data_IF_125522614113
#
_entry.id   IF_125522614113
#
_cell.length_a   1.000
_cell.length_b   1.000
_cell.length_c   1.000
_cell.angle_alpha   90.00
_cell.angle_beta   90.00
_cell.angle_gamma   90.00
#
_symmetry.space_group_name_H-M   'P 1'
#
loop_
_entity.id
_entity.type
_entity.pdbx_description
1 polymer ?
#
# COMPACT_ATOMS: atom_id res chain seq x y z
N UNK A 1 37.36 60.14 -47.61
CA UNK A 1 36.44 59.64 -47.16
C UNK A 1 36.25 57.96 -47.27
N UNK A 2 36.02 57.36 -45.81
CA UNK A 2 37.07 56.36 -45.32
C UNK A 2 35.31 55.61 -44.82
N UNK A 3 34.51 54.76 -45.53
CA UNK A 3 33.45 53.99 -44.60
C UNK A 3 33.74 52.97 -44.28
N UNK A 4 33.39 52.62 -42.92
CA UNK A 4 33.66 51.77 -41.81
C UNK A 4 32.44 50.78 -42.06
N UNK A 5 32.51 49.61 -42.34
CA UNK A 5 31.60 48.70 -42.01
C UNK A 5 31.69 47.51 -40.97
N UNK A 6 30.72 48.20 -39.58
CA UNK A 6 30.35 47.08 -38.90
C UNK A 6 29.87 45.84 -39.12
N UNK A 7 30.86 44.97 -38.79
CA UNK A 7 30.23 43.25 -39.10
C UNK A 7 29.28 43.06 -37.68
N UNK A 8 28.44 43.06 -37.64
CA UNK A 8 27.45 42.61 -36.22
C UNK A 8 27.79 41.05 -36.00
N UNK A 9 28.53 40.36 -35.34
CA UNK A 9 28.95 38.86 -35.24
C UNK A 9 27.40 38.74 -34.13
N UNK A 10 26.51 38.32 -34.59
CA UNK A 10 25.10 37.49 -33.99
C UNK A 10 25.73 36.15 -33.64
N UNK A 11 26.06 36.27 -31.99
CA UNK A 11 26.44 34.75 -31.90
C UNK A 11 25.38 34.29 -31.30
N UNK A 12 24.74 32.98 -32.51
CA UNK A 12 23.71 32.33 -31.47
C UNK A 12 23.94 31.24 -30.91
N UNK A 13 23.20 31.54 -29.52
CA UNK A 13 23.42 30.27 -28.48
C UNK A 13 22.46 29.52 -28.70
N UNK A 14 23.05 28.23 -29.03
CA UNK A 14 22.27 27.47 -29.52
C UNK A 14 22.28 26.66 -27.78
N UNK A 15 21.08 26.83 -27.92
CA UNK A 15 20.09 25.72 -26.81
C UNK A 15 19.96 24.35 -27.07
N UNK A 16 21.20 23.89 -26.95
CA UNK A 16 21.51 22.63 -26.52
C UNK A 16 20.26 22.32 -25.79
N UNK A 17 18.86 21.49 -25.94
CA UNK A 17 17.81 20.61 -25.21
C UNK A 17 19.14 19.60 -24.18
N UNK A 18 19.38 20.10 -23.43
CA UNK A 18 20.09 18.57 -22.72
C UNK A 18 19.15 17.66 -22.43
N UNK A 19 19.92 16.17 -23.26
CA UNK A 19 19.30 15.07 -22.88
C UNK A 19 18.75 14.72 -21.44
N UNK A 20 17.23 14.29 -21.72
CA UNK A 20 16.43 13.25 -20.33
C UNK A 20 18.00 12.48 -19.56
N UNK A 21 17.56 12.43 -18.33
CA UNK A 21 18.41 11.31 -17.84
C UNK A 21 17.38 10.44 -17.59
N UNK A 22 17.95 8.84 -18.06
CA UNK A 22 17.24 7.74 -17.77
C UNK A 22 18.07 7.01 -17.03
N UNK A 23 17.35 6.22 -15.71
CA UNK A 23 17.54 5.11 -14.85
C UNK A 23 16.73 4.48 -14.86
N UNK A 24 17.39 3.04 -14.48
CA UNK A 24 16.69 1.80 -13.87
C UNK A 24 15.64 2.14 -12.66
N UNK A 25 14.49 1.49 -12.70
CA UNK A 25 13.65 1.33 -11.42
C UNK A 25 14.29 0.80 -10.49
N UNK A 26 15.57 0.42 -10.28
CA UNK A 26 15.87 0.28 -8.67
C UNK A 26 17.02 1.48 -8.36
N UNK A 27 17.39 2.03 -9.02
CA UNK A 27 17.90 3.64 -8.98
C UNK A 27 18.18 3.50 -7.52
N UNK A 28 19.20 4.02 -6.61
CA UNK A 28 19.16 4.04 -5.55
C UNK A 28 18.23 5.38 -4.88
N UNK A 29 18.30 6.08 -6.07
CA UNK A 29 17.44 7.35 -5.90
C UNK A 29 16.10 7.69 -5.64
N UNK A 30 15.40 5.88 -5.96
CA UNK A 30 14.31 5.98 -5.85
C UNK A 30 13.91 5.41 -4.58
N UNK A 31 12.69 5.51 -3.41
CA UNK A 31 12.45 4.78 -2.69
C UNK A 31 11.22 3.80 -2.76
N UNK A 32 11.26 2.65 -2.47
CA UNK A 32 10.07 1.92 -2.64
C UNK A 32 9.68 1.37 -0.87
N UNK A 33 7.99 1.47 -0.93
CA UNK A 33 7.70 1.16 0.49
C UNK A 33 6.74 -0.14 0.25
N UNK A 34 7.05 -1.26 0.19
CA UNK A 34 6.46 -2.63 0.41
C UNK A 34 7.07 -3.52 0.00
N UNK A 35 6.50 -4.81 -0.62
CA UNK A 35 7.94 -6.23 -1.05
C UNK A 35 8.11 -6.28 -2.46
N UNK A 36 9.08 -5.67 -3.18
CA UNK A 36 9.62 -5.82 -4.62
C UNK A 36 10.94 -6.99 -4.79
N UNK A 37 10.77 -7.36 -6.07
CA UNK A 37 11.48 -7.88 -6.31
C UNK A 37 12.53 -7.18 -7.21
N UNK A 38 13.74 -7.40 -7.62
CA UNK A 38 15.02 -6.21 -8.45
C UNK A 38 15.62 -7.35 -9.08
N UNK A 39 15.11 -7.41 -10.79
CA UNK A 39 15.67 -8.35 -11.53
C UNK A 39 17.50 -7.36 -12.02
N UNK A 40 18.18 -8.32 -12.41
CA UNK A 40 19.17 -7.94 -13.55
C UNK A 40 19.37 -6.64 -14.08
N UNK A 41 18.47 -6.49 -14.97
CA UNK A 41 18.67 -5.14 -15.21
C UNK A 41 18.05 -4.20 -14.75
N UNK A 42 17.83 -4.58 -13.50
CA UNK A 42 17.13 -2.86 -12.61
C UNK A 42 16.00 -2.75 -12.77
N UNK A 43 15.07 -3.80 -13.62
CA UNK A 43 13.59 -3.83 -13.20
C UNK A 43 13.24 -3.98 -12.03
N UNK A 44 11.98 -3.51 -11.61
CA UNK A 44 11.43 -3.85 -10.31
C UNK A 44 10.10 -4.06 -10.45
N UNK A 45 10.05 -5.53 -9.56
CA UNK A 45 8.60 -6.10 -10.07
C UNK A 45 7.36 -6.13 -8.44
N UNK A 46 6.85 -6.16 -8.85
CA UNK A 46 5.41 -5.87 -7.39
C UNK A 46 4.18 -6.44 -7.49
N UNK A 47 3.81 -6.56 -6.76
CA UNK A 47 2.19 -7.03 -7.02
C UNK A 47 1.04 -6.55 -6.03
N UNK A 48 1.64 -6.51 -4.32
CA UNK A 48 0.29 -6.21 -3.45
C UNK A 48 0.05 -5.08 -3.58
N UNK A 49 -0.78 -4.78 -3.58
CA UNK A 49 -2.02 -3.16 -3.15
C UNK A 49 -1.47 -2.57 -1.94
N UNK A 50 -1.11 -1.11 -2.60
CA UNK A 50 -0.57 0.10 -1.35
C UNK A 50 0.22 0.25 -1.56
N UNK A 51 1.79 -0.54 -2.59
CA UNK A 51 2.65 -0.93 -2.26
C UNK A 51 2.96 0.30 -3.13
N UNK A 52 4.00 1.52 -2.57
CA UNK A 52 4.38 2.70 -3.48
C UNK A 52 5.86 3.06 -3.56
N UNK A 53 6.36 3.96 -4.56
CA UNK A 53 7.41 4.48 -5.25
C UNK A 53 7.48 5.43 -4.55
N UNK A 54 8.83 6.46 -4.35
CA UNK A 54 8.58 8.37 -4.26
C UNK A 54 9.89 8.36 -4.92
N UNK A 55 9.80 9.32 -5.78
CA UNK A 55 10.52 10.03 -7.56
C UNK A 55 10.71 11.56 -6.63
N UNK A 56 12.36 11.96 -6.93
CA UNK A 56 12.60 13.03 -6.57
C UNK A 56 12.76 13.75 -7.96
N UNK A 57 12.60 14.72 -8.41
CA UNK A 57 13.43 15.00 -10.00
C UNK A 57 13.42 16.71 -10.03
N UNK A 58 13.98 17.21 -10.90
CA UNK A 58 14.27 18.35 -11.66
C UNK A 58 13.50 18.54 -13.05
N UNK A 59 12.65 19.82 -12.98
CA UNK A 59 12.82 19.97 -14.68
C UNK A 59 11.38 20.00 -14.77
N UNK A 60 11.03 20.25 -16.29
CA UNK A 60 9.52 20.39 -16.99
C UNK A 60 8.69 18.58 -17.29
N UNK A 61 9.71 17.78 -16.50
CA UNK A 61 9.10 16.45 -17.29
C UNK A 61 9.78 15.06 -16.23
N UNK A 62 8.67 13.56 -16.34
CA UNK A 62 8.70 12.50 -15.47
C UNK A 62 7.81 11.81 -16.24
N UNK A 63 8.82 10.59 -16.66
CA UNK A 63 7.69 9.49 -17.03
C UNK A 63 8.55 8.13 -16.50
N UNK A 64 7.66 7.24 -16.48
CA UNK A 64 7.49 5.67 -16.30
C UNK A 64 7.62 5.20 -17.66
N UNK A 65 8.76 4.06 -17.69
CA UNK A 65 8.70 3.17 -18.50
C UNK A 65 8.15 1.60 -17.77
N UNK A 66 6.93 1.02 -17.94
CA UNK A 66 6.57 -0.19 -17.42
C UNK A 66 5.37 -1.18 -18.28
N UNK A 67 5.61 -1.95 -17.41
CA UNK A 67 4.45 -3.39 -17.77
C UNK A 67 3.84 -4.09 -16.97
N UNK A 68 2.66 -4.80 -17.07
CA UNK A 68 1.80 -5.19 -16.40
C UNK A 68 1.41 -6.42 -17.12
N UNK A 69 1.17 -7.98 -16.16
CA UNK A 69 1.04 -9.17 -16.54
C UNK A 69 -0.47 -8.70 -17.24
N UNK A 70 -1.46 -8.67 -16.49
CA UNK A 70 -2.83 -8.10 -16.46
C UNK A 70 -3.04 -6.76 -16.88
N UNK A 71 -3.90 -5.65 -15.73
CA UNK A 71 -4.24 -4.64 -15.99
C UNK A 71 -4.09 -4.02 -14.23
N UNK A 72 -3.43 -3.14 -14.02
CA UNK A 72 -3.12 -2.54 -12.85
C UNK A 72 -3.48 -0.57 -12.85
N UNK A 73 -3.92 -0.72 -11.89
CA UNK A 73 -4.42 0.90 -11.49
C UNK A 73 -3.11 2.12 -10.42
N UNK A 74 -3.11 2.93 -10.56
CA UNK A 74 -1.65 3.72 -9.57
C UNK A 74 -2.46 5.04 -9.64
N UNK A 75 -2.64 5.34 -7.96
CA UNK A 75 -2.46 6.92 -7.82
C UNK A 75 -1.43 7.32 -7.82
N UNK A 76 -1.53 8.50 -8.21
CA UNK A 76 -0.28 9.31 -8.25
C UNK A 76 -0.50 10.90 -7.94
N UNK A 77 0.52 11.38 -6.42
CA UNK A 77 0.44 12.66 -5.97
C UNK A 77 1.69 13.43 -6.26
N UNK A 78 1.33 14.47 -6.85
CA UNK A 78 2.60 15.19 -7.30
C UNK A 78 2.74 16.84 -6.53
N UNK A 79 4.11 17.09 -6.08
CA UNK A 79 4.92 17.95 -4.77
C UNK A 79 3.72 18.08 -3.65
N UNK A 80 2.85 17.19 -3.44
CA UNK A 80 2.37 16.83 -2.02
C UNK A 80 2.59 15.68 -1.43
N UNK A 81 2.05 15.18 -0.01
CA UNK A 81 2.00 14.16 0.23
C UNK A 81 0.52 13.65 -0.09
N UNK A 82 0.67 12.21 -0.33
CA UNK A 82 -0.45 11.30 -0.19
C UNK A 82 -1.80 11.35 0.26
N UNK A 83 -2.65 11.59 -0.35
CA UNK A 83 -4.15 11.97 0.40
C UNK A 83 -4.88 10.66 0.20
N UNK A 84 -6.33 10.61 0.10
CA UNK A 84 -7.27 10.19 -0.26
C UNK A 84 -7.68 10.06 -1.75
N UNK A 85 -7.57 11.02 -2.51
CA UNK A 85 -7.40 12.10 -3.19
C UNK A 85 -6.56 12.25 -4.57
N UNK A 86 -6.30 11.59 -5.37
CA UNK A 86 -4.79 11.17 -5.85
C UNK A 86 -4.96 12.83 -6.90
N UNK A 87 -4.02 12.84 -7.54
CA UNK A 87 -3.80 14.20 -8.68
C UNK A 87 -4.17 13.35 -10.00
N UNK A 88 -4.02 12.15 -10.41
CA UNK A 88 -4.28 11.76 -11.26
C UNK A 88 -4.20 9.92 -11.27
N UNK A 89 -5.45 8.99 -11.77
CA UNK A 89 -4.91 7.79 -12.36
C UNK A 89 -4.33 7.48 -13.17
N UNK A 90 -3.33 6.53 -13.67
CA UNK A 90 -2.41 6.42 -14.02
C UNK A 90 -3.03 4.32 -14.08
N UNK A 91 -3.35 4.37 -15.76
CA UNK A 91 -3.43 2.48 -15.53
C UNK A 91 -2.37 1.91 -16.27
N UNK A 92 -1.95 0.56 -16.20
CA UNK A 92 -0.63 -0.03 -16.85
C UNK A 92 -1.36 -1.43 -17.44
N UNK A 93 -1.39 -1.38 -18.32
CA UNK A 93 -2.03 -3.21 -18.91
C UNK A 93 -1.12 -3.93 -19.70
N UNK A 94 0.13 -3.14 -20.29
CA UNK A 94 0.85 -3.85 -21.27
C UNK A 94 2.39 -3.10 -20.72
N UNK A 95 3.56 -3.53 -21.84
CA UNK A 95 4.75 -2.44 -21.92
C UNK A 95 4.01 -1.54 -22.60
N UNK A 96 4.71 -0.10 -21.24
CA UNK A 96 4.17 1.25 -21.91
C UNK A 96 5.10 2.34 -21.46
N UNK A 97 5.11 3.23 -21.89
CA UNK A 97 5.45 4.80 -21.45
C UNK A 97 4.83 5.75 -21.02
N UNK A 98 4.14 5.85 -19.68
CA UNK A 98 3.39 6.66 -19.26
C UNK A 98 3.66 8.23 -18.44
N UNK A 99 3.87 9.41 -19.11
CA UNK A 99 4.31 10.37 -18.70
C UNK A 99 3.36 10.84 -17.19
N UNK A 100 4.37 10.89 -16.30
CA UNK A 100 3.95 11.09 -14.84
C UNK A 100 3.50 12.65 -14.43
N UNK A 101 4.76 13.21 -15.21
CA UNK A 101 4.76 15.12 -14.93
C UNK A 101 4.54 15.55 -16.24
N UNK A 102 4.58 16.72 -16.55
CA UNK A 102 4.52 17.23 -18.13
C UNK A 102 4.13 18.29 -17.54
N UNK A 103 5.34 19.58 -17.29
CA UNK A 103 4.89 21.15 -17.63
C UNK A 103 6.22 21.88 -18.10
N UNK A 104 6.05 22.69 -19.14
CA UNK A 104 6.93 22.81 -19.57
C UNK A 104 8.29 24.10 -19.12
N UNK A 105 6.99 25.13 -18.27
CA UNK A 105 7.10 26.59 -17.18
C UNK A 105 7.88 26.37 -16.42
N UNK A 106 8.08 24.41 -15.41
CA UNK A 106 8.59 24.73 -14.51
C UNK A 106 10.23 23.97 -14.36
N UNK A 107 11.04 24.02 -15.41
CA UNK A 107 12.00 23.49 -15.52
C UNK A 107 13.10 23.65 -14.65
N UNK A 108 13.39 24.72 -13.85
CA UNK A 108 14.24 24.86 -12.79
C UNK A 108 13.67 24.42 -11.61
N UNK A 109 12.53 23.78 -11.28
CA UNK A 109 12.31 23.62 -9.95
C UNK A 109 12.67 22.06 -9.90
N UNK A 110 12.22 21.94 -8.64
CA UNK A 110 12.75 20.70 -7.98
C UNK A 110 11.32 20.00 -7.48
N UNK A 111 10.95 18.68 -7.48
CA UNK A 111 9.63 18.19 -8.06
C UNK A 111 9.75 16.38 -6.84
N UNK A 112 8.39 16.60 -7.07
CA UNK A 112 8.35 15.04 -6.01
C UNK A 112 6.86 14.35 -6.65
N UNK A 113 7.13 13.15 -6.59
CA UNK A 113 6.11 12.19 -7.51
C UNK A 113 5.92 11.25 -6.38
N UNK A 114 4.74 10.85 -6.09
CA UNK A 114 4.62 9.14 -5.33
C UNK A 114 3.55 8.66 -5.98
N UNK A 115 3.99 7.32 -6.65
CA UNK A 115 2.94 6.62 -7.46
C UNK A 115 3.35 5.19 -6.46
N UNK A 116 1.38 5.04 -5.98
CA UNK A 116 0.98 3.85 -5.66
C UNK A 116 0.18 3.16 -6.03
N UNK A 117 0.69 1.56 -6.42
CA UNK A 117 -0.47 0.53 -6.97
C UNK A 117 -1.73 0.18 -5.97
N UNK A 118 -2.48 0.15 -6.81
CA UNK A 118 -3.93 0.23 -5.84
C UNK A 118 -4.62 -1.01 -6.15
N UNK A 119 -4.33 -1.75 -7.11
CA UNK A 119 -5.12 -3.35 -7.62
C UNK A 119 -4.09 -4.09 -6.35
N UNK A 120 -5.01 -5.18 -6.20
CA UNK A 120 -4.07 -6.40 -5.24
C UNK A 120 -3.92 -7.40 -7.04
N UNK A 121 -2.66 -8.55 -6.32
CA UNK A 121 -2.39 -9.69 -7.12
C UNK A 121 -3.02 -9.83 -8.08
N UNK A 122 -4.60 -10.41 -8.19
CA UNK A 122 -5.24 -10.80 -8.77
C UNK A 122 -5.45 -9.94 -10.36
N UNK A 123 -5.39 -8.56 -9.96
CA UNK A 123 -5.84 -7.67 -11.42
C UNK A 123 -4.38 -7.54 -11.91
N UNK A 124 -2.58 -8.06 -11.17
CA UNK A 124 -1.46 -7.89 -11.94
C UNK A 124 -0.39 -8.14 -11.02
N UNK A 125 0.36 -8.12 -11.63
CA UNK A 125 1.76 -7.93 -11.43
C UNK A 125 2.43 -7.16 -12.30
N UNK A 126 2.88 -5.71 -11.46
CA UNK A 126 3.43 -4.59 -11.92
C UNK A 126 4.60 -4.78 -12.33
N UNK A 127 5.99 -4.81 -13.32
CA UNK A 127 6.97 -4.62 -13.54
C UNK A 127 7.85 -2.79 -13.51
N UNK A 128 8.06 -2.10 -12.86
CA UNK A 128 8.93 -0.66 -13.22
C UNK A 128 10.30 -0.89 -14.00
N UNK A 129 10.31 -0.25 -15.21
CA UNK A 129 11.58 -0.89 -15.60
C UNK A 129 12.73 0.62 -15.60
N UNK A 130 12.20 1.74 -15.82
CA UNK A 130 13.25 2.84 -16.08
C UNK A 130 12.43 3.99 -15.64
N UNK A 131 12.97 5.00 -14.99
CA UNK A 131 12.23 6.59 -15.23
C UNK A 131 12.99 7.40 -15.93
N UNK A 132 12.66 8.41 -16.65
CA UNK A 132 12.96 9.19 -17.14
C UNK A 132 12.72 10.83 -17.31
N UNK A 133 13.77 11.79 -16.84
CA UNK A 133 13.10 12.88 -15.99
C UNK A 133 14.23 14.15 -16.71
N UNK A 134 14.32 15.44 -16.52
CA UNK A 134 15.26 16.27 -16.91
C UNK A 134 16.31 16.00 -16.14
N UNK A 135 16.69 15.85 -14.45
CA UNK A 135 17.24 15.13 -13.99
C UNK A 135 16.50 14.84 -12.52
N UNK A 136 17.50 13.63 -11.97
CA UNK A 136 16.55 13.23 -10.72
C UNK A 136 17.50 13.77 -9.74
N UNK A 137 16.81 13.83 -8.23
CA UNK A 137 17.29 13.89 -6.93
C UNK A 137 17.32 12.47 -6.08
N UNK A 138 17.41 12.84 -4.86
CA UNK A 138 17.60 11.71 -4.10
C UNK A 138 15.86 11.71 -3.39
N UNK A 139 15.16 10.75 -3.39
CA UNK A 139 14.10 11.00 -3.10
C UNK A 139 13.84 10.73 -1.19
N UNK A 140 12.96 11.13 -0.76
CA UNK A 140 12.81 10.93 0.43
C UNK A 140 12.60 9.47 0.66
N UNK A 141 13.51 8.86 1.74
CA UNK A 141 13.86 7.72 2.41
C UNK A 141 12.73 7.02 3.44
N UNK A 142 12.53 6.14 3.60
CA UNK A 142 11.37 5.36 4.07
C UNK A 142 11.75 5.83 5.71
N UNK A 143 10.33 5.97 6.22
CA UNK A 143 10.45 6.84 7.30
C UNK A 143 10.45 6.19 8.82
N UNK A 144 11.03 7.04 9.76
CA UNK A 144 11.44 5.88 10.79
C UNK A 144 9.58 5.63 11.18
N UNK A 145 9.08 5.73 11.06
CA UNK A 145 7.46 5.28 11.69
C UNK A 145 6.71 4.16 10.31
N UNK A 146 6.83 3.21 10.71
CA UNK A 146 6.45 2.29 9.77
C UNK A 146 5.27 1.23 10.44
N UNK A 147 4.20 0.86 9.89
CA UNK A 147 3.27 0.21 10.15
C UNK A 147 3.20 -1.28 8.83
N UNK A 148 3.76 -2.54 9.62
CA UNK A 148 2.91 -3.73 8.67
C UNK A 148 1.47 -3.82 9.16
N UNK A 149 0.60 -3.98 7.96
CA UNK A 149 -0.28 -4.52 7.75
C UNK A 149 -1.00 -5.33 7.07
N UNK A 150 -1.59 -6.62 7.69
CA UNK A 150 -1.88 -7.84 7.09
C UNK A 150 -3.18 -8.42 7.22
N UNK A 151 -3.59 -8.19 6.26
CA UNK A 151 -4.88 -8.01 6.09
C UNK A 151 -5.71 -9.02 4.50
N UNK A 152 -7.25 -8.60 4.76
CA UNK A 152 -8.05 -8.74 3.45
C UNK A 152 -8.48 -8.02 2.56
N UNK A 153 -9.60 -7.65 1.91
CA UNK A 153 -10.29 -6.96 1.02
C UNK A 153 -10.11 -5.78 1.69
N UNK A 154 -10.64 -5.53 3.13
CA UNK A 154 -10.70 -4.50 3.70
C UNK A 154 -9.52 -3.38 3.99
N UNK A 155 -8.19 -3.97 3.94
CA UNK A 155 -7.16 -3.63 3.78
C UNK A 155 -6.45 -3.15 2.67
N UNK A 156 -6.87 -4.19 1.76
CA UNK A 156 -6.78 -3.80 0.04
C UNK A 156 -7.02 -2.65 -0.46
N UNK A 157 -8.70 -2.64 0.33
CA UNK A 157 -9.29 -1.28 -0.32
C UNK A 157 -10.34 -1.62 -1.43
N UNK A 158 -10.68 -2.84 -1.03
CA UNK A 158 -12.17 -2.98 -2.05
C UNK A 158 -13.05 -2.32 -2.10
N UNK A 159 -13.35 -2.39 -3.31
CA UNK A 159 -15.11 -1.39 -3.56
C UNK A 159 -15.11 -0.32 -3.10
N UNK A 160 -13.92 0.69 -1.97
CA UNK A 160 -13.41 1.81 -1.21
C UNK A 160 -13.97 2.72 -1.92
N UNK A 161 -13.89 2.91 -3.88
CA UNK A 161 -14.09 4.37 -4.18
C UNK A 161 -15.79 4.38 -4.78
N UNK A 162 -16.45 3.10 -4.39
CA UNK A 162 -17.88 3.45 -4.93
C UNK A 162 -18.94 3.98 -3.48
N UNK A 163 -19.91 4.35 -3.97
CA UNK A 163 -20.65 4.38 -2.66
C UNK A 163 -21.79 4.00 -2.79
N UNK A 164 -22.17 2.85 -3.84
CA UNK A 164 -23.42 1.94 -3.71
C UNK A 164 -22.97 0.34 -3.62
N UNK A 165 -23.61 0.18 -2.48
CA UNK A 165 -23.00 -1.17 -1.57
C UNK A 165 -23.55 -2.69 -2.50
N UNK A 166 -24.77 -2.29 -3.29
CA UNK A 166 -25.31 -3.40 -4.39
C UNK A 166 -24.49 -3.82 -5.56
N UNK A 167 -23.55 -2.51 -6.17
CA UNK A 167 -22.89 -2.36 -6.89
C UNK A 167 -21.93 -3.66 -7.38
N UNK A 168 -21.68 -4.23 -8.09
CA UNK A 168 -20.12 -5.22 -7.85
C UNK A 168 -19.29 -4.59 -8.15
N UNK A 169 -18.20 -5.56 -7.40
CA UNK A 169 -16.54 -4.72 -7.45
C UNK A 169 -16.45 -4.70 -8.82
N UNK A 170 -15.10 -3.78 -9.30
CA UNK A 170 -14.45 -3.23 -10.20
C UNK A 170 -13.24 -3.26 -9.95
N UNK A 171 -12.28 -3.63 -10.76
CA UNK A 171 -10.77 -3.01 -10.48
C UNK A 171 -10.55 -1.39 -10.29
N UNK A 172 -11.24 -0.69 -10.79
CA UNK A 172 -11.36 0.62 -10.45
C UNK A 172 -11.54 1.45 -9.25
N UNK A 173 -12.69 0.46 -8.49
CA UNK A 173 -13.21 0.57 -7.25
C UNK A 173 -12.54 0.29 -6.39
N UNK A 174 -11.16 -0.56 -6.35
CA UNK A 174 -10.43 -0.40 -5.25
C UNK A 174 -9.22 0.50 -5.29
N UNK A 175 -9.45 0.93 -3.99
CA UNK A 175 -8.20 2.01 -3.65
C UNK A 175 -7.47 2.04 -2.19
N UNK A 176 -6.25 1.59 -1.88
CA UNK A 176 -5.76 1.11 -0.65
C UNK A 176 -5.33 2.86 0.38
N UNK A 177 -5.26 3.92 -0.58
CA UNK A 177 -5.27 5.31 -0.60
C UNK A 177 -6.45 5.38 0.79
N UNK A 178 -7.73 5.19 0.08
CA UNK A 178 -8.97 5.31 1.06
C UNK A 178 -9.06 3.92 2.46
N UNK A 179 -7.91 3.53 2.79
CA UNK A 179 -8.86 2.44 3.32
C UNK A 179 -8.07 2.86 4.57
N UNK A 180 -8.46 2.30 6.15
CA UNK A 180 -7.91 2.83 7.39
C UNK A 180 -6.41 2.44 7.76
N UNK A 181 -6.02 2.06 6.74
CA UNK A 181 -4.72 1.98 6.73
C UNK A 181 -3.76 2.53 6.88
N UNK A 182 -3.99 3.43 5.07
CA UNK A 182 -2.97 4.75 4.86
C UNK A 182 -3.61 5.75 5.41
N UNK A 183 -4.90 5.89 6.10
CA UNK A 183 -5.51 6.72 6.93
C UNK A 183 -4.38 7.11 8.51
N UNK A 184 -4.48 5.73 8.63
CA UNK A 184 -3.51 5.84 9.81
C UNK A 184 -2.29 5.81 9.68
N UNK A 185 -1.42 5.77 8.73
CA UNK A 185 -0.43 6.01 8.75
C UNK A 185 -0.41 7.90 8.24
N UNK A 186 -1.16 8.39 7.54
CA UNK A 186 -0.97 9.69 7.02
C UNK A 186 -1.40 10.50 8.15
N UNK A 187 -2.51 10.02 9.61
CA UNK A 187 -2.40 10.65 10.52
C UNK A 187 -1.24 10.53 11.39
N UNK A 188 -0.27 9.24 11.66
CA UNK A 188 1.23 9.24 12.28
C UNK A 188 2.33 9.95 11.68
N UNK A 189 2.35 10.13 10.48
CA UNK A 189 3.43 10.65 9.16
C UNK A 189 4.36 9.31 9.29
N UNK A 190 3.41 8.15 9.14
CA UNK A 190 4.47 6.54 9.14
C UNK A 190 4.09 5.84 7.28
N UNK A 191 5.04 5.18 7.15
CA UNK A 191 5.02 4.22 6.05
C UNK A 191 4.14 2.75 6.10
N UNK A 192 3.23 2.81 5.30
CA UNK A 192 2.62 1.45 5.16
C UNK A 192 2.90 0.37 4.48
N UNK A 193 3.35 -0.38 5.12
CA UNK A 193 3.67 -1.85 4.91
C UNK A 193 2.92 -3.01 4.57
N UNK A 194 1.98 -3.05 3.43
CA UNK A 194 1.18 -4.08 3.39
C UNK A 194 0.68 -5.21 2.58
N UNK A 195 0.48 -6.50 3.46
CA UNK A 195 0.13 -7.83 2.89
C UNK A 195 -1.10 -7.90 3.33
N UNK A 196 -1.59 -8.20 2.25
CA UNK A 196 -3.29 -8.15 2.13
C UNK A 196 -3.54 -8.63 0.74
N UNK A 197 -4.70 -9.78 0.91
CA UNK A 197 -5.36 -10.70 -0.29
C UNK A 197 -6.95 -10.42 -0.29
N UNK A 198 -8.01 -10.30 -1.08
CA UNK A 198 -9.26 -10.34 -0.81
C UNK A 198 -9.78 -11.69 -0.71
N UNK A 199 -10.69 -12.17 -0.20
CA UNK A 199 -11.17 -12.85 0.63
C UNK A 199 -10.63 -13.96 1.15
N UNK A 200 -9.09 -13.48 1.81
CA UNK A 200 -7.78 -14.46 2.52
C UNK A 200 -8.70 -14.56 4.05
N UNK A 201 -8.41 -15.67 4.67
CA UNK A 201 -8.52 -15.88 5.99
C UNK A 201 -7.36 -16.47 6.75
N UNK A 202 -7.80 -17.23 7.73
CA UNK A 202 -6.59 -17.56 8.43
C UNK A 202 -6.80 -19.34 8.48
N UNK A 203 -7.52 -19.41 8.50
CA UNK A 203 -8.22 -20.77 8.57
C UNK A 203 -8.72 -21.10 7.13
N UNK A 204 -10.16 -20.16 7.03
CA UNK A 204 -10.61 -20.60 5.43
C UNK A 204 -10.74 -19.18 4.90
N UNK A 205 -10.71 -19.23 3.08
CA UNK A 205 -11.03 -18.41 2.53
C UNK A 205 -12.58 -18.05 2.80
N UNK A 206 -12.36 -16.88 1.82
CA UNK A 206 -14.26 -16.23 1.13
C UNK A 206 -14.62 -17.38 0.54
N UNK A 207 -15.80 -18.49 0.93
CA UNK A 207 -16.95 -19.52 0.14
C UNK A 207 -15.99 -20.67 -0.24
N UNK A 208 -14.68 -20.91 0.64
CA UNK A 208 -13.99 -22.14 0.61
C UNK A 208 -14.49 -22.78 1.12
N UNK A 209 -13.98 -24.09 0.88
CA UNK A 209 -14.37 -25.27 2.23
C UNK A 209 -12.67 -25.98 2.67
N UNK A 210 -11.89 -24.78 3.12
CA UNK A 210 -10.77 -24.95 3.49
C UNK A 210 -9.45 -25.25 2.87
N UNK A 211 -9.75 -25.35 1.52
CA UNK A 211 -9.02 -25.66 0.63
C UNK A 211 -7.67 -24.48 0.08
N UNK A 212 -6.92 -24.25 -0.19
CA UNK A 212 -5.96 -23.31 -0.97
C UNK A 212 -4.95 -22.83 0.01
N UNK A 213 -4.65 -21.79 -0.13
CA UNK A 213 -3.37 -20.92 0.55
C UNK A 213 -3.93 -19.60 1.31
N UNK A 214 -3.47 -19.83 2.70
CA UNK A 214 -4.24 -19.01 4.35
C UNK A 214 -3.14 -17.91 3.85
N UNK A 215 -3.64 -16.92 4.72
CA UNK A 215 -2.82 -16.02 5.08
C UNK A 215 -1.65 -16.09 5.45
N UNK A 216 -1.80 -17.17 6.98
CA UNK A 216 -0.59 -17.66 7.43
C UNK A 216 1.09 -18.07 6.37
N UNK A 217 0.58 -18.78 5.09
CA UNK A 217 1.33 -19.12 4.25
C UNK A 217 1.70 -18.33 3.59
N UNK A 218 0.83 -17.23 2.68
CA UNK A 218 0.90 -16.29 1.76
C UNK A 218 1.67 -14.80 2.52
N UNK A 219 1.66 -14.87 3.49
CA UNK A 219 2.36 -13.64 4.33
C UNK A 219 3.98 -14.15 4.16
N UNK A 220 4.17 -15.06 3.78
CA UNK A 220 6.09 -15.43 3.88
C UNK A 220 6.34 -15.06 2.58
N UNK A 221 5.50 -14.80 1.27
CA UNK A 221 5.80 -14.60 0.06
C UNK A 221 6.19 -12.86 -0.59
N UNK A 222 6.99 -13.07 -1.25
CA UNK A 222 7.52 -11.80 -2.62
C UNK A 222 6.47 -11.20 -3.16
N UNK A 223 5.63 -12.49 -3.30
CA UNK A 223 4.22 -11.51 -4.59
C UNK A 223 3.12 -12.12 -4.15
N UNK A 224 2.31 -11.71 -4.21
CA UNK A 224 0.76 -12.25 -3.12
C UNK A 224 0.39 -13.53 -4.17
N UNK A 225 0.90 -13.76 -5.36
CA UNK A 225 0.01 -15.17 -5.98
C UNK A 225 0.86 -15.74 -6.55
N UNK A 226 2.20 -15.51 -6.23
CA UNK A 226 3.09 -17.05 -6.15
C UNK A 226 4.67 -16.91 -4.77
N UNK A 227 3.95 -18.86 -4.70
CA UNK A 227 5.27 -19.66 -3.75
C UNK A 227 6.14 -18.99 -3.52
N UNK A 228 7.16 -18.81 -5.20
CA UNK A 228 8.10 -18.16 -4.83
C UNK A 228 8.55 -16.69 -5.53
N UNK A 229 9.53 -16.52 -5.03
CA UNK A 229 10.18 -16.43 -3.90
C UNK A 229 9.99 -16.20 -2.91
N UNK A 230 10.68 -16.51 -1.38
CA UNK A 230 9.78 -16.35 -0.10
C UNK A 230 10.30 -15.12 -0.08
N UNK A 231 9.88 -14.06 0.89
CA UNK A 231 10.41 -12.44 0.89
C UNK A 231 11.49 -12.91 1.97
N UNK A 232 12.42 -11.73 1.79
CA UNK A 232 13.81 -12.00 2.90
C UNK A 232 13.19 -11.24 4.38
N UNK A 233 12.05 -11.20 4.19
CA UNK A 233 11.89 -9.74 5.57
C UNK A 233 13.36 -8.93 5.85
N UNK A 234 14.36 -9.00 5.06
CA UNK A 234 15.43 -7.84 4.88
C UNK A 234 15.13 -6.18 4.82
N UNK A 235 15.71 -5.02 4.96
CA UNK A 235 15.33 -3.45 5.07
C UNK A 235 14.42 -3.23 6.46
N UNK A 236 14.03 -1.93 6.34
CA UNK A 236 13.26 -1.80 7.35
C UNK A 236 12.46 -1.98 8.19
N UNK A 237 12.13 -1.99 9.16
CA UNK A 237 11.71 -2.65 10.41
C UNK A 237 10.43 -2.01 10.58
N UNK A 238 8.91 -2.68 10.57
CA UNK A 238 8.08 -2.04 11.38
C UNK A 238 7.88 -1.80 12.75
N UNK A 239 7.46 -0.60 13.09
CA UNK A 239 7.40 -0.33 14.84
C UNK A 239 5.88 -0.73 15.32
N UNK A 240 5.20 -1.61 14.47
CA UNK A 240 3.90 -2.34 14.90
C UNK A 240 3.53 -3.32 14.04
N UNK A 241 3.06 -3.94 13.78
CA UNK A 241 2.39 -4.87 13.04
C UNK A 241 0.67 -5.28 13.32
N UNK A 242 -0.11 -4.52 12.58
CA UNK A 242 -1.68 -5.23 12.75
C UNK A 242 -2.19 -6.18 11.91
N UNK A 243 -2.76 -7.27 12.14
CA UNK A 243 -3.36 -8.25 11.72
C UNK A 243 -4.65 -7.32 11.75
N UNK A 244 -5.35 -7.48 10.35
CA UNK A 244 -6.72 -7.62 10.78
C UNK A 244 -7.54 -8.12 9.78
N UNK A 245 -8.08 -9.50 10.27
CA UNK A 245 -7.97 -10.52 9.48
C UNK A 245 -9.37 -11.31 9.83
N UNK A 246 -9.99 -12.63 9.49
CA UNK A 246 -11.07 -13.22 10.27
C UNK A 246 -12.25 -13.00 9.70
N UNK A 247 -12.47 -11.97 8.72
CA UNK A 247 -13.92 -12.06 8.52
C UNK A 247 -14.19 -13.50 7.05
N UNK A 248 -13.12 -13.42 6.73
CA UNK A 248 -13.46 -14.55 5.60
C UNK A 248 -13.49 -15.88 6.46
N UNK A 249 -12.95 -16.12 7.53
CA UNK A 249 -13.27 -17.15 7.98
C UNK A 249 -14.61 -17.59 8.33
N UNK A 250 -15.40 -16.23 8.70
CA UNK A 250 -16.72 -16.71 9.56
C UNK A 250 -17.95 -16.20 8.31
N UNK A 251 -17.39 -16.28 6.58
CA UNK A 251 -18.70 -15.69 6.05
C UNK A 251 -19.08 -17.15 5.46
N UNK A 252 -20.38 -16.54 4.82
CA UNK A 252 -20.92 -17.79 4.33
C UNK A 252 -21.80 -18.76 5.16
N UNK A 253 -22.28 -17.87 6.42
CA UNK A 253 -22.80 -19.00 7.52
C UNK A 253 -22.10 -20.20 8.29
N UNK A 254 -20.89 -20.15 7.36
CA UNK A 254 -19.77 -21.04 8.56
C UNK A 254 -18.74 -20.54 9.48
N UNK A 255 -18.25 -21.21 10.35
CA UNK A 255 -17.72 -21.19 11.60
C UNK A 255 -16.53 -21.78 11.57
N UNK A 256 -15.19 -21.85 11.62
CA UNK A 256 -14.24 -22.55 11.47
C UNK A 256 -14.26 -23.34 13.22
N UNK A 257 -13.61 -24.07 13.19
CA UNK A 257 -13.45 -24.26 14.96
C UNK A 257 -12.52 -23.50 14.86
N UNK A 258 -12.58 -23.30 16.42
CA UNK A 258 -11.88 -22.45 17.62
C UNK A 258 -10.40 -22.91 17.32
N UNK A 259 -9.89 -23.92 17.52
CA UNK A 259 -8.74 -24.86 17.56
C UNK A 259 -8.32 -24.70 16.00
N UNK A 260 -8.46 -24.77 14.99
CA UNK A 260 -8.22 -24.44 13.54
C UNK A 260 -8.07 -23.24 13.43
N UNK A 261 -8.87 -22.24 13.93
CA UNK A 261 -8.54 -20.82 13.62
C UNK A 261 -7.23 -20.08 14.80
N UNK A 262 -7.63 -20.86 15.85
CA UNK A 262 -6.02 -20.33 16.78
C UNK A 262 -4.88 -21.21 16.20
N UNK A 263 -5.25 -22.15 15.31
CA UNK A 263 -3.55 -22.74 15.42
C UNK A 263 -3.00 -22.05 13.95
N UNK A 264 -3.86 -21.49 12.99
CA UNK A 264 -3.70 -20.92 11.90
C UNK A 264 -3.17 -19.15 12.04
N UNK A 265 -4.18 -18.68 13.20
CA UNK A 265 -3.61 -17.47 13.85
C UNK A 265 -2.36 -17.26 14.77
N UNK A 266 -2.18 -18.32 15.20
CA UNK A 266 -0.52 -18.03 16.12
C UNK A 266 0.57 -19.03 14.84
N UNK A 267 0.20 -19.15 14.00
CA UNK A 267 1.13 -19.25 13.00
C UNK A 267 1.85 -18.26 12.23
N UNK A 268 0.69 -17.48 12.66
CA UNK A 268 0.70 -15.97 11.66
C UNK A 268 1.57 -15.15 12.75
N UNK A 269 1.25 -15.01 13.75
CA UNK A 269 2.30 -14.33 15.40
C UNK A 269 3.27 -14.69 15.16
N UNK A 270 3.40 -16.58 15.27
CA UNK A 270 5.03 -16.61 15.17
C UNK A 270 5.44 -16.65 14.24
N UNK A 271 5.34 -16.39 13.01
CA UNK A 271 5.92 -16.28 11.47
C UNK A 271 6.37 -14.50 11.70
N UNK A 272 5.62 -13.63 12.33
CA UNK A 272 6.26 -12.00 12.47
C UNK A 272 7.02 -11.94 13.62
N UNK A 273 6.88 -12.49 14.55
CA UNK A 273 8.04 -13.00 16.08
C UNK A 273 9.19 -13.03 15.27
N UNK A 274 9.35 -14.31 14.97
CA UNK A 274 10.26 -14.64 13.98
C UNK A 274 11.24 -14.01 13.11
N UNK A 275 10.28 -13.15 12.47
CA UNK A 275 11.00 -12.04 11.33
C UNK A 275 11.67 -10.17 12.18
N UNK A 276 10.87 -9.92 13.25
CA UNK A 276 11.08 -9.03 13.96
C UNK A 276 11.18 -8.83 15.31
N UNK A 277 11.08 -10.32 16.15
CA UNK A 277 11.54 -10.40 17.50
C UNK A 277 10.46 -10.23 18.51
N UNK A 278 11.02 -10.89 19.51
CA UNK A 278 9.44 -11.01 20.37
C UNK A 278 9.43 -9.70 21.21
N UNK A 279 9.95 -8.72 21.13
CA UNK A 279 9.49 -7.14 21.37
C UNK A 279 8.51 -6.56 20.75
N UNK A 280 8.58 -6.98 19.27
CA UNK A 280 7.74 -6.40 18.21
C UNK A 280 6.49 -6.25 18.77
N UNK A 281 5.48 -5.30 18.54
CA UNK A 281 4.04 -5.00 19.24
C UNK A 281 3.19 -5.76 17.91
N UNK A 282 2.19 -6.34 18.48
CA UNK A 282 1.48 -7.23 17.08
C UNK A 282 -0.08 -6.90 17.71
N UNK A 283 -1.06 -6.19 17.26
CA UNK A 283 -2.43 -5.63 17.24
C UNK A 283 -3.22 -6.45 16.20
N UNK A 284 -3.94 -7.23 17.17
CA UNK A 284 -4.30 -8.61 16.49
C UNK A 284 -6.06 -7.56 16.68
N UNK A 285 -6.82 -7.01 15.39
CA UNK A 285 -7.78 -6.65 15.67
C UNK A 285 -9.07 -7.46 14.87
N UNK A 286 -9.79 -7.72 15.65
CA UNK A 286 -11.09 -8.14 15.35
C UNK A 286 -12.50 -7.14 14.50
N UNK A 287 -12.17 -7.47 13.23
CA UNK A 287 -13.21 -6.18 12.28
C UNK A 287 -14.89 -6.90 12.64
N UNK A 288 -15.29 -5.38 12.44
CA UNK A 288 -16.87 -5.52 12.39
C UNK A 288 -17.40 -6.99 11.70
N UNK A 289 -17.81 -8.29 12.72
CA UNK A 289 -18.57 -9.63 11.61
C UNK A 289 -19.90 -9.78 12.67
N UNK A 290 -19.40 -10.30 13.78
CA UNK A 290 -20.20 -11.37 15.01
C UNK A 290 -19.39 -11.34 16.45
N UNK A 291 -20.26 -11.28 17.33
CA UNK A 291 -19.85 -11.35 18.76
C UNK A 291 -18.73 -12.31 18.89
N UNK A 292 -18.79 -13.77 17.74
CA UNK A 292 -18.26 -15.10 18.32
C UNK A 292 -16.78 -14.79 17.19
N UNK A 293 -16.52 -14.22 16.01
CA UNK A 293 -15.45 -13.11 15.38
C UNK A 293 -14.64 -13.01 16.72
N UNK A 294 -15.05 -11.93 17.19
CA UNK A 294 -14.39 -10.62 18.65
C UNK A 294 -13.94 -11.68 19.78
N UNK A 295 -14.79 -13.04 20.03
CA UNK A 295 -14.32 -13.65 21.05
C UNK A 295 -13.15 -14.71 20.53
N UNK A 296 -12.80 -15.23 19.25
CA UNK A 296 -11.92 -16.12 19.06
C UNK A 296 -10.72 -15.58 19.05
N UNK A 297 -10.56 -14.23 18.02
CA UNK A 297 -9.60 -12.97 18.04
C UNK A 297 -8.83 -12.95 19.69
N UNK A 298 -9.85 -12.55 20.63
CA UNK A 298 -9.35 -12.60 22.27
C UNK A 298 -8.49 -13.45 23.09
N UNK A 299 -9.28 -14.54 22.27
CA UNK A 299 -9.18 -16.19 22.94
C UNK A 299 -8.16 -16.01 22.63
N UNK A 300 -7.46 -15.98 21.08
CA UNK A 300 -6.26 -16.34 20.68
C UNK A 300 -5.07 -15.25 21.16
N UNK A 301 -5.62 -14.01 21.16
CA UNK A 301 -4.32 -13.47 22.37
C UNK A 301 -3.92 -13.33 23.50
N UNK A 302 -4.94 -14.41 24.54
CA UNK A 302 -5.28 -14.89 25.70
C UNK A 302 -4.38 -15.86 25.57
N UNK A 303 -4.33 -16.57 25.28
CA UNK A 303 -3.89 -17.98 24.72
C UNK A 303 -2.34 -18.14 23.76
N UNK A 304 -2.31 -17.56 23.43
CA UNK A 304 -1.01 -17.51 22.30
C UNK A 304 0.76 -17.82 22.92
N UNK A 305 0.56 -17.38 24.34
CA UNK A 305 1.91 -17.62 24.83
C UNK A 305 2.91 -16.70 24.67
N UNK A 306 2.33 -16.16 23.48
CA UNK A 306 3.60 -14.58 22.91
C UNK A 306 3.53 -13.12 23.53
N UNK A 307 4.56 -12.79 23.87
CA UNK A 307 4.75 -11.13 24.87
C UNK A 307 4.17 -10.33 23.86
N UNK A 308 3.84 -9.09 23.94
CA UNK A 308 3.65 -8.23 22.93
C UNK A 308 2.68 -8.05 21.89
N UNK A 309 1.55 -8.95 22.23
CA UNK A 309 0.29 -9.21 21.62
C UNK A 309 -0.97 -8.68 22.12
N UNK A 310 -1.61 -7.81 21.10
CA UNK A 310 -2.75 -7.29 21.91
C UNK A 310 -4.01 -7.47 21.14
N UNK A 311 -5.19 -7.34 21.69
CA UNK A 311 -6.46 -7.20 20.77
C UNK A 311 -7.17 -5.99 21.22
N UNK A 312 -7.77 -5.90 19.74
CA UNK A 312 -8.62 -4.56 19.75
C UNK A 312 -10.06 -5.02 18.81
N UNK A 313 -10.84 -4.81 19.62
CA UNK A 313 -12.19 -5.21 18.76
C UNK A 313 -13.03 -3.71 18.38
N UNK A 314 -13.55 -3.71 16.89
CA UNK A 314 -14.15 -2.79 16.55
C UNK A 314 -15.52 -2.35 17.02
N UNK A 315 -16.55 -1.55 17.38
CA UNK A 315 -18.00 -1.83 17.39
C UNK A 315 -18.79 -2.36 16.40
N UNK A 316 -19.24 -3.62 16.49
CA UNK A 316 -20.37 -4.20 15.58
C UNK A 316 -21.01 -3.39 14.79
N UNK A 317 -21.82 -2.35 15.81
CA UNK A 317 -22.64 -1.04 15.50
C UNK A 317 -22.70 -0.07 14.30
N UNK A 318 -20.95 0.45 14.86
CA UNK A 318 -21.14 1.53 14.35
C UNK A 318 -20.25 1.73 12.68
N UNK A 319 -20.39 0.35 12.03
CA UNK A 319 -19.47 0.78 10.51
C UNK A 319 -20.47 -0.64 9.94
N UNK A 320 -21.58 -0.53 10.27
CA UNK A 320 -22.76 -0.56 9.39
C UNK A 320 -24.36 0.22 8.92
N UNK A 321 -23.80 1.39 8.84
CA UNK A 321 -24.55 1.99 8.01
C UNK A 321 -24.69 2.10 6.38
N UNK A 322 -25.59 2.44 5.45
CA UNK A 322 -25.17 2.31 4.05
C UNK A 322 -24.53 3.70 4.11
N UNK A 323 -24.24 5.11 4.61
CA UNK A 323 -23.68 5.38 4.29
C UNK A 323 -21.95 5.77 4.30
N UNK A 324 -21.75 4.45 4.98
CA UNK A 324 -20.56 3.90 5.30
C UNK A 324 -20.03 2.58 4.35
N UNK A 325 -20.58 1.98 3.52
CA UNK A 325 -20.93 1.28 2.55
C UNK A 325 -20.64 1.42 1.29
N UNK A 326 -19.44 0.68 0.49
CA UNK A 326 -19.12 0.94 -1.33
C UNK A 326 -19.48 -0.66 -2.19
N UNK A 327 -18.91 -0.57 -2.74
CA UNK A 327 -19.34 -2.04 -3.75
C UNK A 327 -19.05 -3.02 -3.35
N UNK A 328 -19.76 -4.20 -3.39
CA UNK A 328 -19.77 -5.50 -2.72
C UNK A 328 -20.00 -5.69 -1.08
N UNK A 329 -20.83 -4.54 -0.81
CA UNK A 329 -20.65 -4.83 0.52
C UNK A 329 -19.70 -4.34 1.63
N UNK A 330 -18.08 -3.63 0.78
CA UNK A 330 -17.25 -3.62 1.37
C UNK A 330 -17.20 -1.96 1.96
N UNK A 331 -16.52 -1.53 3.27
CA UNK A 331 -16.48 -0.33 3.51
C UNK A 331 -16.16 0.84 2.54
N UNK A 332 -16.28 1.87 2.35
CA UNK A 332 -16.07 2.90 1.34
C UNK A 332 -15.20 3.80 2.52
N UNK A 333 -14.78 5.42 2.27
CA UNK A 333 -13.83 6.02 2.50
C UNK A 333 -14.16 6.33 3.94
N UNK A 334 -15.78 6.49 4.43
CA UNK A 334 -16.43 7.24 5.36
C UNK A 334 -16.36 6.08 6.39
N UNK A 335 -16.39 4.70 6.08
CA UNK A 335 -16.82 3.28 6.55
C UNK A 335 -14.90 2.74 7.33
N UNK A 336 -13.96 3.57 6.49
CA UNK A 336 -12.52 3.32 6.45
C UNK A 336 -12.27 4.56 7.55
N UNK A 337 -12.49 5.76 7.66
CA UNK A 337 -12.48 6.92 8.51
C UNK A 337 -12.88 6.08 10.17
N UNK A 338 -14.09 5.64 10.46
CA UNK A 338 -14.82 5.19 11.08
C UNK A 338 -13.76 4.21 12.35
N UNK A 339 -13.46 2.71 11.16
CA UNK A 339 -12.20 2.39 11.88
C UNK A 339 -11.00 2.78 12.22
N UNK A 340 -10.15 3.54 10.83
CA UNK A 340 -9.26 4.46 11.27
C UNK A 340 -8.58 5.02 13.01
N UNK A 341 -10.30 6.00 13.34
CA UNK A 341 -10.61 6.18 15.01
C UNK A 341 -10.70 5.68 15.58
N UNK A 342 -11.01 4.81 15.64
CA UNK A 342 -11.08 3.47 16.41
C UNK A 342 -9.58 2.71 16.79
N UNK A 343 -8.69 2.76 15.76
CA UNK A 343 -7.32 2.24 16.15
C UNK A 343 -6.32 3.09 15.82
N UNK A 344 -6.53 4.26 15.89
CA UNK A 344 -5.46 5.59 16.47
C UNK A 344 -5.16 5.48 17.71
N UNK A 345 -5.91 5.54 18.77
CA UNK A 345 -6.01 5.54 19.95
C UNK A 345 -4.95 4.55 20.49
N UNK A 346 -5.07 3.20 20.02
CA UNK A 346 -4.47 1.95 20.31
C UNK A 346 -3.11 1.66 19.91
N UNK A 347 -3.17 2.40 19.02
CA UNK A 347 -1.80 2.30 17.84
C UNK A 347 -0.92 3.36 18.63
N UNK A 348 -1.44 4.56 19.18
CA UNK A 348 -0.22 5.80 19.91
C UNK A 348 0.24 4.79 21.60
N UNK A 349 -0.76 4.58 21.98
CA UNK A 349 -0.44 3.94 23.53
C UNK A 349 0.66 2.92 23.20
N UNK A 350 0.42 1.54 22.06
CA UNK A 350 1.33 0.83 21.70
C UNK A 350 2.63 1.20 20.88
N UNK A 351 2.47 2.27 20.21
CA UNK A 351 3.83 3.01 19.93
C UNK A 351 4.30 4.19 20.66
N UNK A 352 3.45 4.46 21.54
CA UNK A 352 4.20 5.87 21.94
C UNK A 352 4.41 7.16 21.25
N UNK A 353 3.45 6.83 20.05
CA UNK A 353 3.68 8.14 19.37
C UNK A 353 2.32 8.80 19.79
N UNK A 354 2.67 10.54 19.75
CA UNK A 354 1.68 11.21 20.22
C UNK A 354 0.26 11.21 19.46
N UNK A 355 -0.80 11.25 19.99
CA UNK A 355 -2.05 12.01 19.37
C UNK A 355 -1.98 13.66 18.87
N UNK A 356 -2.30 14.00 17.71
CA UNK A 356 -2.03 15.43 17.44
C UNK A 356 -3.55 15.92 17.24
N UNK A 357 -3.29 17.48 16.99
CA UNK A 357 -4.23 17.60 17.16
C UNK A 357 -4.80 18.65 15.56
N UNK A 358 -4.68 17.04 14.86
CA UNK A 358 -5.10 17.29 13.24
C UNK A 358 -6.29 16.58 12.36
N UNK A 359 -6.62 17.18 11.84
CA UNK A 359 -8.01 16.12 10.89
C UNK A 359 -7.25 14.64 10.72
N UNK A 360 -8.71 13.86 11.09
CA UNK A 360 -8.25 12.10 10.31
C UNK A 360 -8.24 12.23 8.95
N UNK A 361 -7.81 11.97 8.20
CA UNK A 361 -8.00 11.73 6.64
C UNK A 361 -7.47 10.87 5.82
#
# INVERSE_FOLDING_TARGET
>A
MKRFILALLLAGAAFVAAARERIPAADSRITYVGRTLVAQDGAVSFDWSGLYARIAFTGGYLALEAGDTEKDYFNVWIDREPSAEPDKIVVIDKETTVVLFSQKERKSLAHKVVIQKRTEGEQGRATFRAFEADGFLQAEGVRERMIEVIGDSYTCGYGSENSVREDPFRPEDENPAKTYADIIGRYFGADILRVAHSGQGIDRNYNDAGRGWHMPQRYLQAFDLAKEPVWSFAGPQPSITVIYLGTNDFSTDRQPSFSAFRDGYIRLLKAVKEHYGDAHPILCVAPKHTLDHHDYIRRVVESCGLTNVYYAGLPVEVHNNDSDLGASWHPNYTGHLKKAYSLIPVISTLTGWPLENKPVE
#
